data_IF_630829131848
#
_entry.id   IF_630829131848
#
_cell.length_a   1.000
_cell.length_b   1.000
_cell.length_c   1.000
_cell.angle_alpha   90.00
_cell.angle_beta   90.00
_cell.angle_gamma   90.00
#
_symmetry.space_group_name_H-M   'P 1'
#
loop_
_entity.id
_entity.type
_entity.pdbx_description
1 polymer ?
#
# COMPACT_ATOMS: atom_id res chain seq x y z
N UNK A 1 7.36 -1.88 18.32
CA UNK A 1 8.47 -1.47 19.34
C UNK A 1 8.49 -0.20 19.96
N UNK A 2 8.28 -0.54 21.31
CA UNK A 2 8.11 0.58 22.52
C UNK A 2 9.41 1.06 22.61
N UNK A 3 9.57 2.32 22.92
CA UNK A 3 10.18 3.22 23.38
C UNK A 3 10.34 3.21 25.27
N UNK A 4 11.51 3.62 25.69
CA UNK A 4 11.06 4.06 27.55
C UNK A 4 12.10 5.38 27.38
N UNK A 5 11.57 5.67 27.97
CA UNK A 5 12.01 7.50 28.68
C UNK A 5 12.97 7.44 29.65
N UNK A 6 13.79 7.92 29.52
CA UNK A 6 14.66 7.85 30.83
C UNK A 6 14.94 9.37 31.32
N UNK A 7 14.21 9.80 32.49
CA UNK A 7 15.05 11.26 33.38
C UNK A 7 16.47 11.00 34.05
N UNK A 8 17.21 11.77 33.25
CA UNK A 8 18.60 10.85 33.82
C UNK A 8 19.44 12.75 34.17
N UNK A 9 19.72 12.91 34.89
CA UNK A 9 20.89 13.55 35.14
C UNK A 9 22.31 13.58 34.50
N UNK A 10 23.04 14.98 33.80
CA UNK A 10 24.12 14.68 32.81
C UNK A 10 25.31 14.09 33.86
N UNK A 11 25.52 14.01 34.70
CA UNK A 11 26.72 13.18 35.89
C UNK A 11 26.36 11.96 35.74
N UNK A 12 25.67 11.34 35.81
CA UNK A 12 25.23 9.91 35.92
C UNK A 12 25.79 8.91 35.15
N UNK A 13 26.26 8.15 35.40
CA UNK A 13 27.26 6.96 34.35
C UNK A 13 25.98 6.06 33.24
N UNK A 14 27.02 6.11 32.58
CA UNK A 14 26.18 5.37 31.02
C UNK A 14 25.63 3.88 31.56
N UNK A 15 26.92 3.30 32.85
CA UNK A 15 25.96 1.93 32.62
C UNK A 15 25.15 1.93 33.59
N UNK A 16 24.21 2.84 34.28
CA UNK A 16 23.17 3.13 34.90
C UNK A 16 21.95 2.71 34.14
N UNK A 17 22.26 3.38 32.70
CA UNK A 17 21.06 2.80 31.42
C UNK A 17 20.87 0.92 31.16
N UNK A 18 22.12 0.42 32.01
CA UNK A 18 21.97 -0.87 31.47
C UNK A 18 21.41 -1.47 33.07
N UNK A 19 21.43 -1.02 34.12
CA UNK A 19 20.83 -1.21 35.19
C UNK A 19 19.41 -1.11 35.19
N UNK A 20 19.00 -0.34 34.31
CA UNK A 20 17.52 0.30 34.76
C UNK A 20 16.86 -0.15 32.75
N UNK A 21 17.38 -0.88 31.78
CA UNK A 21 16.55 -0.58 30.85
C UNK A 21 17.29 -2.56 30.61
N UNK A 22 17.63 -2.98 31.16
CA UNK A 22 18.67 -4.16 30.61
C UNK A 22 18.15 -5.67 31.60
N UNK A 23 17.34 -4.79 32.92
CA UNK A 23 17.16 -5.79 33.90
C UNK A 23 15.57 -5.90 34.15
N UNK A 24 14.82 -5.34 32.84
CA UNK A 24 13.98 -5.82 32.71
C UNK A 24 13.94 -7.17 31.01
N UNK A 25 15.14 -7.39 30.81
CA UNK A 25 15.89 -8.43 29.90
C UNK A 25 16.61 -10.04 30.35
N UNK A 26 16.29 -9.64 31.22
CA UNK A 26 17.99 -10.29 32.33
C UNK A 26 16.79 -11.01 33.57
N UNK A 27 16.72 -12.11 33.78
CA UNK A 27 16.28 -12.43 35.03
C UNK A 27 17.24 -13.19 35.93
N UNK A 28 18.63 -12.73 35.32
CA UNK A 28 19.73 -13.34 36.25
C UNK A 28 20.92 -11.89 36.02
N UNK A 29 21.24 -12.01 37.07
CA UNK A 29 22.48 -10.70 37.87
C UNK A 29 23.32 -10.32 36.61
N UNK A 30 23.85 -11.96 36.27
CA UNK A 30 25.01 -12.40 36.10
C UNK A 30 25.16 -11.93 34.38
N UNK A 31 24.59 -11.54 33.50
CA UNK A 31 24.29 -11.32 32.35
C UNK A 31 23.91 -9.75 32.06
N UNK A 32 24.21 -8.57 32.92
CA UNK A 32 23.91 -7.43 32.82
C UNK A 32 25.39 -6.82 32.39
N UNK A 33 26.59 -7.38 32.63
CA UNK A 33 27.94 -6.60 32.32
C UNK A 33 27.81 -7.25 30.85
N UNK A 34 27.07 -7.96 29.82
CA UNK A 34 27.01 -8.78 28.65
C UNK A 34 26.17 -7.55 27.77
N UNK A 35 25.77 -6.63 28.45
CA UNK A 35 25.01 -5.59 27.46
C UNK A 35 25.49 -4.44 27.60
N UNK A 36 25.38 -3.92 26.41
CA UNK A 36 26.34 -2.55 26.18
C UNK A 36 25.20 -1.82 25.72
N UNK A 37 25.76 -0.55 25.30
CA UNK A 37 25.34 0.73 25.22
C UNK A 37 25.77 1.26 23.84
N UNK A 38 24.70 1.58 22.77
CA UNK A 38 25.34 2.59 21.90
C UNK A 38 24.34 3.71 21.73
N UNK A 39 24.41 4.88 20.88
CA UNK A 39 24.33 5.85 20.40
C UNK A 39 23.37 5.91 19.40
N UNK A 40 22.59 5.96 19.19
CA UNK A 40 22.16 6.00 17.63
C UNK A 40 22.86 6.14 16.06
N UNK A 41 22.94 4.96 15.54
CA UNK A 41 23.71 5.29 14.15
C UNK A 41 25.02 5.52 14.48
N UNK A 42 25.98 5.26 15.63
CA UNK A 42 26.93 5.07 16.59
C UNK A 42 27.35 3.49 15.80
N UNK A 43 28.70 3.45 15.63
CA UNK A 43 29.31 1.57 15.36
C UNK A 43 29.93 0.90 15.99
N UNK A 44 30.54 2.19 17.41
CA UNK A 44 31.18 2.18 18.75
C UNK A 44 30.01 1.72 19.71
N UNK A 45 30.38 1.27 21.05
CA UNK A 45 29.71 0.97 22.36
C UNK A 45 30.40 2.01 22.94
N UNK A 46 29.20 2.67 24.15
CA UNK A 46 29.65 3.92 24.37
C UNK A 46 30.42 3.25 25.82
N UNK A 47 31.11 3.82 26.57
CA UNK A 47 32.23 3.61 28.09
C UNK A 47 31.12 3.61 28.77
N UNK A 48 30.68 2.48 29.18
CA UNK A 48 29.74 2.58 30.93
C UNK A 48 30.16 2.90 32.06
N UNK A 49 31.64 3.36 31.99
CA UNK A 49 32.67 4.30 33.28
C UNK A 49 32.48 5.63 33.04
N UNK A 50 32.26 6.16 31.73
CA UNK A 50 31.79 7.64 31.98
C UNK A 50 30.58 7.91 32.15
N UNK A 51 30.50 9.75 32.44
CA UNK A 51 29.16 10.04 32.75
C UNK A 51 28.41 10.37 30.80
N UNK A 52 26.93 10.46 30.83
CA UNK A 52 26.25 10.57 30.14
C UNK A 52 26.93 12.11 29.23
N UNK A 53 27.34 13.23 30.13
CA UNK A 53 28.13 14.07 29.50
C UNK A 53 29.16 13.73 28.92
N UNK A 54 30.26 13.20 29.92
CA UNK A 54 31.23 13.02 28.96
C UNK A 54 31.08 11.52 27.47
N UNK A 55 30.18 11.27 28.01
CA UNK A 55 30.06 10.64 26.55
C UNK A 55 29.05 11.13 25.12
N UNK A 56 28.86 12.30 25.27
CA UNK A 56 28.07 13.34 24.58
C UNK A 56 26.78 13.17 24.15
N UNK A 57 26.02 12.49 24.95
CA UNK A 57 24.60 11.97 25.31
C UNK A 57 23.87 13.14 25.76
N UNK A 58 22.73 13.55 24.77
CA UNK A 58 21.95 14.89 25.26
C UNK A 58 20.78 14.77 24.97
N UNK A 59 19.99 15.17 25.53
CA UNK A 59 18.26 15.40 26.23
C UNK A 59 17.75 15.18 24.05
N UNK A 60 16.90 14.57 24.34
CA UNK A 60 16.36 13.85 23.17
C UNK A 60 17.11 13.03 22.47
N UNK A 61 18.55 12.64 22.70
CA UNK A 61 19.24 11.35 21.92
C UNK A 61 18.34 10.09 22.33
N UNK A 62 18.82 9.00 21.10
CA UNK A 62 18.57 7.72 21.44
C UNK A 62 19.10 6.78 21.61
N UNK A 63 19.34 5.58 22.37
CA UNK A 63 20.17 4.84 22.58
C UNK A 63 19.55 3.72 22.53
N UNK A 64 20.34 2.48 22.23
CA UNK A 64 20.39 1.11 21.66
C UNK A 64 20.81 0.41 23.60
N UNK A 65 20.21 -0.14 24.20
CA UNK A 65 20.46 -1.19 25.40
C UNK A 65 20.34 -2.42 25.14
N UNK A 66 21.55 -3.42 25.02
CA UNK A 66 21.29 -4.37 24.36
C UNK A 66 22.18 -5.50 24.41
N UNK A 67 22.40 -6.73 24.20
CA UNK A 67 23.63 -7.99 24.14
C UNK A 67 24.32 -8.06 22.84
N UNK A 68 23.61 -7.66 21.30
CA UNK A 68 24.15 -7.89 19.98
C UNK A 68 24.65 -6.94 19.86
N UNK A 69 25.88 -7.08 19.24
CA UNK A 69 26.99 -6.11 19.10
C UNK A 69 27.06 -5.93 17.63
N UNK A 70 26.54 -6.76 17.19
CA UNK A 70 26.49 -6.74 15.61
C UNK A 70 25.34 -7.63 15.07
N UNK A 71 24.43 -7.18 14.21
CA UNK A 71 22.80 -7.20 13.29
C UNK A 71 23.50 -7.71 11.95
N UNK A 72 23.07 -8.83 11.86
CA UNK A 72 23.49 -9.34 10.38
C UNK A 72 21.58 -9.57 9.89
N UNK A 73 21.98 -8.29 8.84
CA UNK A 73 20.67 -7.81 8.03
C UNK A 73 20.49 -8.61 6.62
N UNK A 74 19.12 -8.96 6.48
CA UNK A 74 18.83 -9.82 4.97
C UNK A 74 18.10 -8.58 4.78
N UNK A 75 17.87 -7.98 3.45
CA UNK A 75 16.79 -7.09 2.65
C UNK A 75 16.52 -7.92 1.74
N UNK A 76 15.21 -7.96 1.60
CA UNK A 76 14.34 -8.25 0.18
C UNK A 76 13.78 -7.43 -0.17
N UNK A 77 14.09 -7.45 -1.74
CA UNK A 77 13.30 -6.52 -2.85
C UNK A 77 13.28 -7.10 -3.95
N UNK A 78 12.10 -7.61 -4.99
CA UNK A 78 12.23 -7.86 -5.91
C UNK A 78 12.82 -9.10 -6.41
N UNK A 79 12.52 -10.33 -5.08
CA UNK A 79 13.19 -11.40 -5.45
C UNK A 79 15.17 -11.40 -5.43
N UNK A 80 15.20 -10.24 -4.75
CA UNK A 80 16.84 -10.18 -5.12
C UNK A 80 16.75 -9.80 -3.50
N UNK A 81 18.43 -10.28 -2.97
CA UNK A 81 18.80 -10.23 -1.67
C UNK A 81 19.71 -9.41 -1.74
N UNK A 82 20.06 -8.65 -0.82
CA UNK A 82 21.21 -7.70 0.36
C UNK A 82 21.39 -7.84 1.65
N UNK A 83 22.37 -8.22 1.78
CA UNK A 83 22.73 -8.60 3.33
C UNK A 83 23.83 -7.76 3.75
N UNK A 84 23.84 -7.51 4.71
CA UNK A 84 24.93 -6.73 5.52
C UNK A 84 25.07 -6.67 6.85
N UNK A 85 26.00 -6.82 7.41
CA UNK A 85 26.00 -7.09 9.06
C UNK A 85 26.37 -5.04 10.12
N UNK A 86 25.68 -4.79 10.42
CA UNK A 86 25.47 -3.30 10.98
C UNK A 86 25.25 -3.43 12.57
N UNK A 87 25.65 -2.02 13.12
CA UNK A 87 25.34 -1.77 14.37
C UNK A 87 23.97 -1.52 14.95
N UNK A 88 23.74 -2.30 16.31
CA UNK A 88 21.95 -2.34 16.81
C UNK A 88 21.69 -1.06 16.58
N UNK A 89 22.39 0.05 17.00
CA UNK A 89 21.88 1.10 16.74
C UNK A 89 21.36 1.73 15.32
N UNK A 90 22.08 1.21 14.31
CA UNK A 90 21.26 1.50 13.11
C UNK A 90 19.90 1.49 12.98
N UNK A 91 19.62 2.78 12.66
CA UNK A 91 18.15 3.26 12.55
C UNK A 91 17.86 3.01 10.78
N UNK A 92 16.27 2.42 10.74
CA UNK A 92 15.43 2.02 9.74
C UNK A 92 15.64 3.42 8.74
N UNK A 93 15.71 4.20 8.70
CA UNK A 93 16.35 5.62 7.82
C UNK A 93 17.51 5.22 7.29
N UNK A 94 18.77 5.07 7.69
CA UNK A 94 19.93 4.60 7.30
C UNK A 94 19.97 3.81 6.45
N UNK A 95 19.29 2.24 7.37
CA UNK A 95 19.23 0.94 6.69
C UNK A 95 18.55 1.37 5.24
N UNK A 96 16.82 1.88 5.03
CA UNK A 96 16.44 1.56 3.83
C UNK A 96 17.63 2.91 2.77
N UNK A 97 18.01 4.04 3.56
CA UNK A 97 18.77 4.33 2.36
C UNK A 97 19.97 3.65 1.76
N UNK A 98 20.27 2.56 2.76
CA UNK A 98 21.27 1.59 2.38
C UNK A 98 20.51 0.50 1.06
N UNK A 99 19.62 0.33 1.42
CA UNK A 99 18.96 -0.84 0.71
C UNK A 99 18.43 -0.47 -0.53
N UNK A 100 17.93 1.44 -0.80
CA UNK A 100 17.11 2.19 -2.15
C UNK A 100 19.00 2.13 -3.04
N UNK A 101 19.80 2.65 -2.27
CA UNK A 101 21.45 2.65 -3.37
C UNK A 101 22.09 1.36 -3.76
N UNK A 102 21.54 0.52 -2.66
CA UNK A 102 22.34 -1.04 -3.52
C UNK A 102 21.23 -1.53 -4.52
N UNK A 103 20.13 -1.39 -4.42
CA UNK A 103 19.00 -1.83 -5.64
C UNK A 103 19.30 -0.99 -6.59
N UNK A 104 19.52 0.58 -6.42
CA UNK A 104 19.73 1.17 -7.75
C UNK A 104 18.65 1.96 -7.80
N UNK A 105 17.35 2.58 -6.39
CA UNK A 105 16.30 3.26 -6.76
C UNK A 105 16.14 4.01 -6.15
N UNK A 106 15.90 5.21 -6.84
CA UNK A 106 16.05 6.70 -6.91
C UNK A 106 15.07 6.80 -5.80
N UNK A 107 15.21 8.47 -5.05
CA UNK A 107 14.86 8.68 -4.04
C UNK A 107 13.52 9.28 -4.22
N UNK A 108 13.13 9.55 -5.65
CA UNK A 108 11.76 9.75 -5.70
C UNK A 108 10.86 8.17 -5.68
N UNK A 109 11.29 7.08 -6.26
CA UNK A 109 10.92 5.69 -6.84
C UNK A 109 10.70 5.15 -5.49
N UNK A 110 11.64 5.49 -4.24
CA UNK A 110 11.51 4.93 -3.13
C UNK A 110 10.92 5.05 -1.94
N UNK A 111 10.02 6.56 -2.25
CA UNK A 111 9.59 7.23 -0.96
C UNK A 111 8.09 6.47 -0.26
N UNK A 112 7.85 5.84 -0.79
CA UNK A 112 6.56 5.02 -0.22
C UNK A 112 7.52 3.71 0.38
N UNK A 113 8.33 3.14 -0.32
CA UNK A 113 8.98 1.73 0.13
C UNK A 113 9.56 2.00 1.73
N UNK A 114 9.15 0.83 2.05
CA UNK A 114 8.92 0.83 3.66
C UNK A 114 10.03 -0.97 3.81
N UNK A 115 10.32 -1.22 5.11
CA UNK A 115 11.16 -2.24 5.74
C UNK A 115 9.79 -2.80 6.52
N UNK A 116 9.71 -3.91 6.19
CA UNK A 116 8.43 -4.72 6.46
C UNK A 116 9.52 -5.65 7.43
N UNK A 117 9.22 -6.25 8.49
CA UNK A 117 9.40 -7.43 9.52
C UNK A 117 8.49 -8.62 9.18
N UNK A 118 7.00 -8.30 9.01
CA UNK A 118 6.14 -8.72 8.52
C UNK A 118 4.99 -8.73 7.93
N UNK A 119 3.62 -9.03 7.26
CA UNK A 119 2.67 -8.56 6.50
C UNK A 119 2.21 -7.07 7.33
N UNK A 120 2.19 -7.10 8.81
CA UNK A 120 1.54 -6.30 9.64
C UNK A 120 2.37 -5.50 10.05
N UNK A 121 3.74 -5.70 10.28
CA UNK A 121 4.61 -5.03 11.00
C UNK A 121 5.32 -4.19 10.21
N UNK A 122 5.65 -2.97 10.09
CA UNK A 122 7.21 -2.25 9.03
C UNK A 122 8.29 -1.70 10.29
N UNK A 123 9.09 -1.05 9.90
CA UNK A 123 10.12 -0.48 11.10
C UNK A 123 9.89 1.19 10.45
N UNK A 124 9.32 2.23 11.73
CA UNK A 124 9.82 3.53 11.66
C UNK A 124 10.86 3.93 11.60
N UNK A 125 11.12 5.75 10.87
CA UNK A 125 12.57 5.53 10.98
C UNK A 125 13.34 5.57 11.59
N UNK A 126 12.49 5.85 13.18
CA UNK A 126 13.69 6.24 13.74
C UNK A 126 14.09 4.62 15.02
N UNK A 127 13.29 3.66 14.49
CA UNK A 127 13.44 1.92 15.07
C UNK A 127 14.44 1.71 15.09
N UNK A 128 15.07 1.17 15.92
CA UNK A 128 16.88 0.84 15.80
C UNK A 128 17.00 -0.74 15.43
N UNK A 129 17.83 -1.36 14.99
CA UNK A 129 17.45 -2.66 14.08
C UNK A 129 17.86 -3.52 15.46
N UNK A 130 18.90 -3.09 16.31
CA UNK A 130 18.62 -4.24 17.58
C UNK A 130 17.87 -4.38 18.54
N UNK A 131 16.44 -3.66 18.26
CA UNK A 131 14.94 -4.15 18.62
C UNK A 131 14.34 -4.62 18.30
N UNK A 132 14.82 -5.10 16.70
CA UNK A 132 14.33 -6.30 16.11
C UNK A 132 14.69 -7.69 16.34
N UNK A 133 15.25 -8.16 17.13
CA UNK A 133 16.30 -9.20 17.19
C UNK A 133 16.44 -9.85 18.30
N UNK A 134 17.04 -11.02 18.89
CA UNK A 134 17.41 -11.69 19.96
C UNK A 134 18.51 -12.08 19.94
N UNK A 135 19.05 -12.17 21.12
CA UNK A 135 20.14 -12.74 21.49
C UNK A 135 20.18 -14.10 21.95
N UNK A 136 21.37 -15.12 21.62
CA UNK A 136 22.34 -14.51 20.45
C UNK A 136 22.37 -14.69 19.01
N UNK A 137 21.27 -14.61 18.49
CA UNK A 137 20.86 -15.12 16.98
C UNK A 137 20.99 -13.36 16.08
N UNK A 138 20.78 -12.59 17.02
CA UNK A 138 21.69 -11.14 16.30
C UNK A 138 21.64 -11.13 15.02
N UNK A 139 20.01 -11.49 14.67
CA UNK A 139 19.80 -11.05 12.69
C UNK A 139 18.50 -11.03 12.57
N UNK A 140 18.05 -10.24 11.34
CA UNK A 140 16.97 -9.61 11.09
C UNK A 140 16.47 -9.68 9.15
N UNK A 141 15.33 -10.80 9.09
CA UNK A 141 15.02 -10.55 7.79
C UNK A 141 14.08 -9.43 7.36
N UNK A 142 14.48 -8.38 6.40
CA UNK A 142 13.45 -7.48 6.07
C UNK A 142 13.00 -7.64 4.87
N UNK A 143 11.80 -6.99 4.58
CA UNK A 143 11.08 -7.26 2.96
C UNK A 143 10.89 -5.75 2.97
N UNK A 144 11.98 -4.96 1.27
CA UNK A 144 11.46 -3.80 0.80
C UNK A 144 10.47 -3.76 0.53
N UNK A 145 9.23 -3.07 0.34
CA UNK A 145 8.19 -2.85 0.09
C UNK A 145 6.79 -1.98 0.10
N UNK A 146 6.18 -1.54 -0.98
CA UNK A 146 5.31 -0.53 -0.86
C UNK A 146 4.36 -1.05 0.57
N UNK A 147 3.33 -0.04 0.87
CA UNK A 147 2.70 -0.44 1.70
C UNK A 147 1.19 -1.60 0.84
N UNK A 148 1.04 -1.33 -0.32
CA UNK A 148 0.12 -1.60 -1.07
C UNK A 148 0.41 -3.19 -1.55
N UNK A 149 1.80 -3.35 -1.83
CA UNK A 149 2.42 -4.63 -2.16
C UNK A 149 2.45 -5.75 -1.17
N UNK A 150 2.25 -5.10 0.03
CA UNK A 150 2.12 -6.23 1.12
C UNK A 150 0.52 -6.40 1.79
N UNK A 151 -0.15 -5.33 1.89
CA UNK A 151 -1.67 -5.35 2.43
C UNK A 151 -2.77 -5.00 1.81
N UNK A 152 -2.33 -5.13 -0.15
CA UNK A 152 -3.67 -4.86 -0.78
C UNK A 152 -3.43 -3.45 -0.88
N UNK A 153 -4.31 -3.14 -1.73
CA UNK A 153 -5.00 -2.12 -2.55
C UNK A 153 -6.89 -2.48 -1.17
N UNK A 154 -6.56 -1.39 -0.14
CA UNK A 154 -8.14 -1.70 0.46
C UNK A 154 -9.32 -1.67 -0.62
N UNK A 155 -9.64 -0.54 -1.10
CA UNK A 155 -10.08 -0.46 -2.77
C UNK A 155 -10.59 -1.50 -3.59
N UNK A 156 -8.96 -2.27 -3.83
CA UNK A 156 -9.44 -3.66 -4.45
C UNK A 156 -10.39 -4.70 -3.70
N UNK A 157 -9.91 -4.75 -2.64
CA UNK A 157 -10.67 -5.43 -1.83
C UNK A 157 -12.04 -6.04 -1.93
N UNK A 158 -12.08 -4.58 -1.95
CA UNK A 158 -13.80 -4.31 -1.88
C UNK A 158 -14.32 -4.23 -2.96
N UNK A 159 -13.44 -4.08 -3.97
CA UNK A 159 -14.02 -4.93 -5.73
C UNK A 159 -13.93 -6.09 -5.67
N UNK A 160 -13.36 -7.10 -4.83
CA UNK A 160 -13.34 -8.53 -5.18
C UNK A 160 -14.12 -8.79 -4.49
N UNK A 161 -14.77 -8.44 -3.56
CA UNK A 161 -16.08 -8.46 -2.01
C UNK A 161 -17.39 -7.90 -3.44
N UNK A 162 -17.26 -7.31 -4.27
CA UNK A 162 -18.44 -6.64 -4.68
C UNK A 162 -18.38 -7.84 -6.22
N UNK A 163 -17.14 -8.49 -6.64
CA UNK A 163 -17.30 -9.27 -7.57
C UNK A 163 -17.49 -10.53 -7.09
N UNK A 164 -17.40 -10.76 -5.83
CA UNK A 164 -17.72 -11.90 -5.24
C UNK A 164 -19.30 -11.88 -4.62
N UNK A 165 -20.09 -10.97 -5.00
CA UNK A 165 -21.69 -10.93 -4.87
C UNK A 165 -22.33 -12.15 -5.71
N UNK A 166 -23.60 -12.37 -4.59
CA UNK A 166 -24.44 -13.31 -5.65
C UNK A 166 -25.20 -12.61 -7.06
N UNK A 167 -24.67 -10.96 -6.92
CA UNK A 167 -25.94 -10.46 -8.04
C UNK A 167 -24.87 -9.79 -9.42
N UNK A 168 -22.97 -9.82 -8.99
CA UNK A 168 -22.58 -10.10 -10.05
C UNK A 168 -22.74 -11.49 -10.21
N UNK A 169 -22.20 -12.30 -9.53
CA UNK A 169 -21.98 -13.73 -10.31
C UNK A 169 -23.28 -14.08 -10.94
N UNK A 170 -24.23 -13.95 -10.40
CA UNK A 170 -25.42 -14.13 -11.52
C UNK A 170 -25.44 -13.52 -13.03
N UNK A 171 -25.14 -12.33 -13.37
CA UNK A 171 -24.73 -12.19 -14.54
C UNK A 171 -23.48 -12.34 -15.29
N UNK A 172 -22.68 -12.66 -14.44
CA UNK A 172 -21.23 -13.15 -15.26
C UNK A 172 -21.79 -14.62 -15.85
N UNK A 173 -22.45 -15.86 -14.48
CA UNK A 173 -22.30 -16.60 -14.97
C UNK A 173 -23.71 -16.94 -16.35
N UNK A 174 -24.17 -16.10 -16.65
CA UNK A 174 -25.24 -16.01 -17.50
C UNK A 174 -24.71 -15.11 -18.72
N UNK A 175 -23.20 -14.90 -18.63
CA UNK A 175 -22.48 -13.71 -19.48
C UNK A 175 -22.88 -13.35 -20.02
N UNK A 176 -23.71 -12.38 -19.06
CA UNK A 176 -24.15 -10.89 -19.63
C UNK A 176 -23.09 -9.53 -19.27
N UNK A 177 -22.28 -10.10 -18.15
CA UNK A 177 -20.96 -9.32 -18.02
C UNK A 177 -19.99 -10.08 -18.00
N UNK A 178 -18.54 -9.83 -17.52
CA UNK A 178 -17.48 -10.23 -17.02
C UNK A 178 -16.05 -9.28 -17.21
N UNK A 179 -15.21 -10.03 -16.18
CA UNK A 179 -14.14 -8.95 -16.18
C UNK A 179 -13.01 -9.62 -17.49
N UNK A 180 -11.64 -9.09 -17.98
CA UNK A 180 -11.13 -9.55 -18.46
C UNK A 180 -9.48 -10.19 -17.69
N UNK A 181 -9.46 -11.57 -17.64
CA UNK A 181 -8.70 -12.08 -16.47
C UNK A 181 -6.71 -12.53 -16.97
N UNK A 182 -6.20 -12.32 -16.30
CA UNK A 182 -4.16 -12.55 -16.73
C UNK A 182 -3.57 -11.63 -16.91
N UNK A 183 -2.83 -11.48 -17.73
CA UNK A 183 -1.23 -10.79 -17.90
C UNK A 183 -1.67 -9.23 -18.76
N UNK A 184 -2.92 -9.37 -18.97
CA UNK A 184 -3.56 -8.39 -20.06
C UNK A 184 -3.98 -7.44 -18.64
N UNK A 185 -4.67 -7.66 -17.67
CA UNK A 185 -5.43 -6.25 -16.72
C UNK A 185 -4.40 -5.43 -16.17
N UNK A 186 -4.78 -4.32 -16.85
CA UNK A 186 -3.86 -3.14 -16.38
C UNK A 186 -3.80 -2.87 -14.62
N UNK A 187 -2.89 -2.24 -14.10
CA UNK A 187 -2.52 -2.26 -12.84
C UNK A 187 -3.75 -1.41 -12.02
N UNK A 188 -3.91 -1.51 -11.01
CA UNK A 188 -5.08 -0.80 -10.10
C UNK A 188 -4.87 0.91 -10.44
N UNK A 189 -5.83 1.28 -10.15
CA UNK A 189 -6.82 1.17 -10.08
C UNK A 189 -7.53 1.28 -11.46
N UNK A 190 -7.20 0.79 -12.11
CA UNK A 190 -8.14 0.26 -13.89
C UNK A 190 -8.39 -1.10 -13.98
N UNK A 191 -9.61 -1.50 -14.09
CA UNK A 191 -10.20 -2.65 -14.68
C UNK A 191 -10.99 -2.56 -15.90
N UNK A 192 -10.63 -3.81 -16.64
CA UNK A 192 -11.71 -4.05 -17.70
C UNK A 192 -12.35 -5.17 -17.69
N UNK A 193 -13.56 -4.75 -17.92
CA UNK A 193 -15.35 -5.21 -17.64
C UNK A 193 -15.09 -5.52 -19.17
N UNK A 194 -15.93 -6.68 -19.44
CA UNK A 194 -16.92 -6.70 -20.86
C UNK A 194 -18.11 -6.96 -20.68
N UNK A 195 -19.39 -6.47 -21.42
CA UNK A 195 -20.59 -6.59 -21.08
C UNK A 195 -21.48 -7.06 -22.95
N UNK A 196 -21.74 -8.17 -22.78
CA UNK A 196 -22.87 -8.53 -23.92
C UNK A 196 -23.92 -7.84 -24.38
N UNK A 197 -23.91 -7.32 -25.85
CA UNK A 197 -24.96 -6.55 -26.64
C UNK A 197 -26.01 -7.52 -26.86
N UNK A 198 -27.37 -6.88 -27.31
CA UNK A 198 -28.59 -7.79 -27.59
C UNK A 198 -27.81 -8.86 -29.42
N UNK A 199 -27.06 -8.35 -30.14
CA UNK A 199 -26.15 -8.90 -30.76
C UNK A 199 -25.52 -10.06 -30.95
N UNK A 200 -24.51 -10.54 -29.25
CA UNK A 200 -24.13 -11.39 -28.92
C UNK A 200 -22.69 -11.21 -28.87
N UNK A 201 -22.32 -9.35 -29.41
CA UNK A 201 -21.15 -8.71 -29.06
C UNK A 201 -20.76 -8.50 -27.90
N UNK A 202 -19.56 -8.71 -27.48
CA UNK A 202 -19.00 -8.03 -26.15
C UNK A 202 -18.37 -6.71 -26.97
N UNK A 203 -19.24 -5.82 -26.15
CA UNK A 203 -17.86 -4.53 -25.67
C UNK A 203 -17.20 -4.26 -23.99
N UNK A 204 -15.98 -3.84 -24.34
CA UNK A 204 -15.30 -4.01 -23.32
C UNK A 204 -15.03 -2.34 -22.83
N UNK A 205 -14.93 -2.21 -21.45
CA UNK A 205 -14.96 -0.98 -21.13
C UNK A 205 -13.92 -0.88 -20.24
N UNK A 206 -13.06 -0.01 -20.43
CA UNK A 206 -12.19 0.44 -19.30
C UNK A 206 -12.54 1.41 -18.30
N UNK A 207 -12.42 0.96 -16.95
CA UNK A 207 -12.86 1.63 -15.57
C UNK A 207 -11.35 2.29 -14.78
N UNK A 208 -11.62 3.19 -14.47
CA UNK A 208 -11.02 4.25 -13.69
C UNK A 208 -11.91 3.96 -12.25
N UNK A 209 -11.26 3.60 -11.11
CA UNK A 209 -11.84 3.23 -10.14
C UNK A 209 -11.22 3.30 -9.05
N UNK A 210 -10.18 4.96 -9.34
CA UNK A 210 -9.47 5.92 -8.20
C UNK A 210 -10.77 6.05 -6.93
N UNK A 211 -10.30 5.83 -5.48
CA UNK A 211 -11.22 5.94 -4.55
C UNK A 211 -12.36 5.57 -4.35
N UNK A 212 -12.52 3.91 -5.36
CA UNK A 212 -13.55 3.08 -5.03
C UNK A 212 -14.26 3.04 -4.19
N UNK A 213 -15.73 2.40 -3.82
CA UNK A 213 -16.54 2.67 -3.37
C UNK A 213 -16.86 4.00 -2.21
N UNK A 214 -16.10 4.90 -2.50
CA UNK A 214 -16.40 6.24 -1.79
C UNK A 214 -17.06 6.92 -3.35
N UNK A 215 -16.44 6.72 -4.39
CA UNK A 215 -16.78 7.64 -5.43
C UNK A 215 -16.94 6.59 -6.56
N UNK A 216 -18.12 7.07 -7.39
CA UNK A 216 -18.22 6.13 -8.68
C UNK A 216 -17.28 6.40 -9.51
N UNK A 217 -17.62 5.08 -10.50
CA UNK A 217 -16.55 4.37 -10.98
C UNK A 217 -16.66 5.69 -12.27
N UNK A 218 -15.49 6.13 -13.31
CA UNK A 218 -15.42 6.35 -14.32
C UNK A 218 -15.24 5.10 -15.18
N UNK A 219 -15.60 5.28 -16.98
CA UNK A 219 -16.20 4.12 -17.87
C UNK A 219 -15.33 4.92 -19.03
N UNK A 220 -14.80 4.23 -19.90
CA UNK A 220 -14.41 4.23 -21.48
C UNK A 220 -14.71 3.22 -22.30
N UNK A 221 -15.42 3.24 -23.83
CA UNK A 221 -15.05 1.87 -24.24
C UNK A 221 -14.02 2.04 -24.96
N UNK A 222 -13.30 0.40 -24.62
CA UNK A 222 -11.89 -0.27 -24.91
C UNK A 222 -11.73 -0.92 -26.16
N UNK A 223 -10.68 -1.18 -26.84
CA UNK A 223 -10.00 -2.09 -27.83
C UNK A 223 -8.60 -2.55 -26.88
N UNK A 224 -9.13 -4.45 -26.01
CA UNK A 224 -8.52 -4.74 -25.85
C UNK A 224 -7.26 -5.27 -26.22
N UNK A 225 -7.54 -5.48 -27.25
CA UNK A 225 -6.45 -5.72 -28.61
C UNK A 225 -5.28 -4.88 -28.50
N UNK A 226 -5.73 -3.56 -28.92
CA UNK A 226 -4.70 -2.75 -28.92
C UNK A 226 -4.42 -1.69 -28.21
N UNK A 227 -4.66 -2.24 -27.06
CA UNK A 227 -4.95 -1.39 -25.25
C UNK A 227 -5.16 0.41 -25.55
N UNK A 228 -6.09 0.19 -26.18
CA UNK A 228 -6.75 1.98 -26.41
C UNK A 228 -8.27 2.16 -26.34
N UNK A 229 -8.46 3.53 -26.04
CA UNK A 229 -9.73 3.60 -26.57
C UNK A 229 -10.56 3.11 -27.73
N UNK A 230 -11.66 3.01 -27.71
CA UNK A 230 -12.10 2.14 -28.70
C UNK A 230 -12.56 3.21 -29.31
N UNK A 231 -12.31 2.93 -31.30
CA UNK A 231 -12.47 4.11 -32.35
C UNK A 231 -14.06 4.54 -31.88
N UNK A 232 -14.58 5.70 -32.59
CA UNK A 232 -16.06 6.45 -32.39
C UNK A 232 -16.77 5.36 -33.49
N UNK A 233 -16.23 5.29 -34.89
CA UNK A 233 -16.92 4.31 -35.37
C UNK A 233 -17.18 2.82 -35.22
N UNK A 234 -17.08 2.23 -34.25
CA UNK A 234 -16.91 0.94 -33.41
C UNK A 234 -18.09 1.20 -32.63
N UNK A 235 -18.47 2.54 -32.01
CA UNK A 235 -19.42 2.82 -30.91
C UNK A 235 -20.59 1.98 -30.90
N UNK A 236 -21.72 1.71 -29.74
CA UNK A 236 -22.77 1.44 -30.09
C UNK A 236 -23.42 2.44 -30.74
N UNK A 237 -24.88 2.43 -31.60
CA UNK A 237 -25.50 3.60 -31.96
C UNK A 237 -26.47 3.38 -32.48
N UNK A 238 -27.75 2.08 -32.57
CA UNK A 238 -28.56 1.17 -32.80
C UNK A 238 -29.96 1.97 -32.34
N UNK A 239 -29.99 2.86 -31.26
CA UNK A 239 -31.28 3.12 -30.52
C UNK A 239 -31.16 4.51 -29.88
N UNK A 240 -31.89 5.48 -29.29
CA UNK A 240 -31.73 6.97 -28.88
C UNK A 240 -30.67 6.64 -27.75
N UNK A 241 -31.24 5.31 -26.86
CA UNK A 241 -30.27 5.46 -25.61
C UNK A 241 -29.22 5.12 -25.47
N UNK A 242 -28.81 4.08 -26.49
CA UNK A 242 -27.50 3.71 -26.44
C UNK A 242 -26.59 4.89 -27.51
N UNK A 243 -27.32 5.81 -28.49
CA UNK A 243 -26.58 7.06 -29.13
C UNK A 243 -26.29 7.89 -27.90
N UNK A 244 -27.17 8.29 -26.71
CA UNK A 244 -27.05 9.45 -25.71
C UNK A 244 -26.13 8.67 -25.19
N UNK A 245 -25.53 7.27 -24.28
CA UNK A 245 -24.63 6.96 -23.55
C UNK A 245 -23.57 7.05 -24.45
N UNK A 246 -23.33 6.03 -25.24
CA UNK A 246 -22.00 6.48 -26.20
C UNK A 246 -21.76 7.62 -26.82
N UNK A 247 -21.46 8.80 -26.85
CA UNK A 247 -21.68 9.88 -27.39
C UNK A 247 -20.43 10.68 -26.92
N UNK A 248 -20.13 11.29 -27.80
CA UNK A 248 -18.98 12.42 -27.83
C UNK A 248 -19.42 13.63 -27.28
N UNK A 249 -18.83 14.13 -26.02
CA UNK A 249 -19.70 15.39 -25.05
C UNK A 249 -18.65 16.01 -24.21
N UNK A 250 -17.49 15.90 -24.98
CA UNK A 250 -15.97 17.07 -24.13
C UNK A 250 -15.78 16.13 -22.88
N UNK A 251 -16.13 15.36 -22.33
CA UNK A 251 -15.27 13.88 -21.59
C UNK A 251 -15.09 12.94 -21.56
N UNK A 252 -13.99 12.72 -21.40
CA UNK A 252 -13.79 10.88 -21.70
C UNK A 252 -14.46 9.60 -21.07
N UNK A 253 -15.67 9.84 -20.75
CA UNK A 253 -16.33 8.91 -19.65
C UNK A 253 -17.64 8.67 -20.70
N UNK A 254 -18.65 7.71 -20.29
CA UNK A 254 -20.01 7.20 -20.94
C UNK A 254 -20.84 8.52 -19.96
N UNK A 255 -22.08 9.04 -20.76
CA UNK A 255 -23.19 9.75 -20.94
C UNK A 255 -23.85 9.11 -19.57
N UNK A 256 -23.39 8.47 -18.02
CA UNK A 256 -24.21 7.77 -17.20
C UNK A 256 -24.63 8.66 -15.91
N UNK A 257 -25.73 9.10 -15.08
CA UNK A 257 -25.43 9.06 -14.31
C UNK A 257 -24.33 8.59 -12.77
N UNK A 258 -24.53 7.35 -12.67
CA UNK A 258 -23.39 6.36 -12.20
C UNK A 258 -22.05 6.73 -12.77
N UNK A 259 -21.24 7.38 -13.59
CA UNK A 259 -20.21 7.99 -13.94
C UNK A 259 -19.89 9.12 -13.15
N UNK A 260 -18.93 9.21 -12.64
CA UNK A 260 -18.50 10.44 -11.47
C UNK A 260 -18.11 11.61 -13.01
N UNK A 261 -17.04 11.31 -13.55
CA UNK A 261 -16.82 12.67 -14.71
C UNK A 261 -17.80 12.92 -15.40
N UNK A 262 -19.18 12.08 -15.69
CA UNK A 262 -20.26 12.67 -16.15
C UNK A 262 -21.38 12.99 -15.32
N UNK A 263 -21.34 13.02 -14.34
CA UNK A 263 -22.58 13.68 -13.26
C UNK A 263 -21.42 15.17 -13.31
N UNK A 264 -20.39 15.11 -12.96
CA UNK A 264 -19.96 16.59 -13.12
C UNK A 264 -20.51 17.72 -14.24
N UNK A 265 -21.41 18.70 -13.21
CA UNK A 265 -21.80 19.48 -14.28
C UNK A 265 -23.21 19.47 -14.65
N UNK A 266 -23.73 18.31 -14.11
CA UNK A 266 -25.45 17.99 -14.43
C UNK A 266 -26.01 18.07 -13.16
N UNK A 267 -26.23 19.38 -12.39
CA UNK A 267 -27.06 19.50 -11.25
C UNK A 267 -28.77 19.02 -11.01
N UNK A 268 -29.05 18.87 -12.31
CA UNK A 268 -30.44 17.97 -12.26
C UNK A 268 -30.91 16.65 -12.66
N UNK A 269 -29.08 15.91 -12.92
CA UNK A 269 -29.39 14.70 -12.50
C UNK A 269 -29.44 13.90 -11.15
N UNK A 270 -29.28 14.28 -10.11
CA UNK A 270 -29.45 13.50 -8.89
C UNK A 270 -31.23 13.80 -8.68
N UNK A 271 -31.69 14.49 -9.04
CA UNK A 271 -33.33 14.64 -8.83
C UNK A 271 -33.79 13.88 -9.49
N UNK A 272 -33.29 14.06 -11.39
CA UNK A 272 -33.84 13.29 -12.19
C UNK A 272 -33.91 11.58 -12.39
N UNK A 273 -32.66 11.41 -12.00
CA UNK A 273 -31.90 9.68 -11.91
C UNK A 273 -31.22 9.48 -10.55
N UNK A 274 -31.89 9.56 -9.61
CA UNK A 274 -31.63 9.43 -8.07
C UNK A 274 -31.22 7.70 -8.01
N UNK A 275 -31.86 7.01 -8.97
CA UNK A 275 -31.75 5.49 -8.63
C UNK A 275 -30.50 5.66 -9.62
N UNK A 276 -30.01 5.79 -10.28
CA UNK A 276 -28.47 5.63 -10.78
C UNK A 276 -26.87 6.31 -9.99
N UNK A 277 -27.90 7.56 -9.67
CA UNK A 277 -26.81 8.49 -9.03
C UNK A 277 -25.88 6.79 -8.00
N UNK A 278 -24.69 7.47 -8.05
CA UNK A 278 -23.85 6.42 -7.52
C UNK A 278 -24.11 6.62 -5.96
N UNK A 279 -24.02 5.50 -4.99
CA UNK A 279 -24.22 5.72 -3.31
C UNK A 279 -22.81 4.85 -3.19
N UNK A 280 -22.21 6.32 -2.42
CA UNK A 280 -21.04 5.58 -1.82
C UNK A 280 -21.50 5.24 -0.37
N UNK A 281 -20.47 3.89 -0.68
CA UNK A 281 -20.46 2.51 0.46
C UNK A 281 -22.17 1.55 0.61
N UNK A 282 -22.50 1.84 -0.58
CA UNK A 282 -23.88 1.33 -0.51
C UNK A 282 -23.96 0.75 -2.23
N UNK A 283 -23.59 1.55 -3.35
CA UNK A 283 -23.43 1.01 -4.64
C UNK A 283 -22.23 -0.16 -4.73
N UNK A 284 -22.52 -0.71 -5.57
CA UNK A 284 -21.36 -1.81 -6.02
C UNK A 284 -21.04 -1.80 -7.98
N UNK A 285 -20.09 -1.96 -8.56
CA UNK A 285 -19.59 -1.98 -9.31
C UNK A 285 -20.93 -2.59 -10.77
N UNK A 286 -21.71 -3.75 -9.98
CA UNK A 286 -22.43 -4.58 -10.46
C UNK A 286 -23.72 -3.35 -10.97
N UNK A 287 -24.24 -2.09 -10.11
CA UNK A 287 -24.99 -1.51 -10.40
C UNK A 287 -24.48 -0.65 -12.01
N UNK A 288 -23.35 -0.09 -12.49
CA UNK A 288 -22.65 0.53 -13.43
C UNK A 288 -22.90 -0.95 -14.61
N UNK A 289 -22.28 -2.27 -14.71
CA UNK A 289 -22.41 -3.15 -15.20
C UNK A 289 -24.44 -3.12 -15.84
N UNK A 290 -25.03 -3.07 -14.70
CA UNK A 290 -26.39 -3.36 -14.90
C UNK A 290 -27.25 -2.79 -16.11
N UNK A 291 -26.62 -1.34 -15.69
CA UNK A 291 -26.91 -0.13 -16.92
C UNK A 291 -26.71 -0.16 -18.28
N UNK A 292 -25.26 -0.62 -18.22
CA UNK A 292 -24.25 -0.54 -19.42
C UNK A 292 -25.20 -2.05 -20.01
N UNK A 293 -25.60 -3.05 -19.41
CA UNK A 293 -26.17 -4.12 -19.78
C UNK A 293 -27.85 -3.74 -20.43
N UNK A 294 -28.28 -3.03 -19.40
CA UNK A 294 -29.91 -2.21 -20.20
C UNK A 294 -29.31 -1.59 -21.55
N UNK A 295 -28.25 -0.61 -21.39
CA UNK A 295 -28.56 0.34 -22.33
C UNK A 295 -28.39 -0.44 -23.43
N UNK A 296 -27.18 -1.54 -23.53
CA UNK A 296 -26.70 -2.63 -25.01
C UNK A 296 -28.26 -3.37 -25.27
N UNK A 297 -28.62 -4.08 -24.63
CA UNK A 297 -29.86 -4.54 -24.47
C UNK A 297 -31.64 -4.47 -24.72
N UNK A 298 -31.61 -2.68 -25.02
CA UNK A 298 -32.82 -2.01 -24.52
C UNK A 298 -33.21 -1.98 -26.39
#
# INVERSE_FOLDING_TARGET
MKYQVADLKPNQRVGLLVKEFASELVSNQDFVEDCEVYLKNEEDDLDKGKTLEESGIKQGDHVFVGRCKKVDVSINYAGKEYTLSVSPSTNARKLRHLALKHFGIGDDDGADLLLWIDKNTYLEDKNMIGSTTDYPKCSVSLLLASKEDIQGAPEEEVLNDHLNSAEYQSGAMEESWGMIENDKRPQWPFVIFWVVAKSGDKYFFRFDLTGYNEFAPTAILWDPSTNTPLGQSKWPNWNKRTKQVFRLWGKQCLYLPCDRLALEGHTDWPQKHNYLIWKAFEDTITKYLIELYQTLNY
#
